data_IF_464487892709
#
_entry.id   IF_464487892709
#
_cell.length_a   1.000
_cell.length_b   1.000
_cell.length_c   1.000
_cell.angle_alpha   90.00
_cell.angle_beta   90.00
_cell.angle_gamma   90.00
#
_symmetry.space_group_name_H-M   'P 1'
#
loop_
_entity.id
_entity.type
_entity.pdbx_description
1 polymer ?
#
# COMPACT_ATOMS: atom_id res chain seq x y z
N UNK A 1 -42.46 -2.21 -2.44
CA UNK A 1 -41.60 -1.89 -1.43
C UNK A 1 -40.35 -2.44 -1.80
N UNK A 2 -39.69 -1.06 -2.48
CA UNK A 2 -38.25 -1.54 -2.91
C UNK A 2 -37.29 -1.55 -1.82
N UNK A 3 -36.27 -2.03 -1.41
CA UNK A 3 -36.08 -2.07 -0.09
C UNK A 3 -34.88 -1.23 -0.96
N UNK A 4 -34.42 -0.50 -0.29
CA UNK A 4 -33.27 0.73 -0.58
C UNK A 4 -31.59 0.30 -0.31
N UNK A 5 -31.18 -0.62 -1.40
CA UNK A 5 -29.80 -1.10 -0.90
C UNK A 5 -28.86 0.06 -0.58
N UNK A 6 -28.41 0.07 0.63
CA UNK A 6 -27.82 1.16 1.09
C UNK A 6 -25.85 0.95 0.83
N UNK A 7 -26.23 1.54 -0.47
CA UNK A 7 -24.50 1.18 -0.86
C UNK A 7 -23.00 1.56 0.39
N UNK A 8 -22.65 0.47 0.06
CA UNK A 8 -21.18 0.67 1.56
C UNK A 8 -20.63 2.26 1.39
N UNK A 9 -21.18 3.21 2.12
CA UNK A 9 -19.97 4.61 2.26
C UNK A 9 -18.75 4.14 2.24
N UNK A 10 -17.97 5.16 1.54
CA UNK A 10 -16.89 4.37 1.04
C UNK A 10 -15.73 4.93 2.53
N UNK A 11 -15.21 3.89 3.50
CA UNK A 11 -14.80 4.31 4.35
C UNK A 11 -13.61 5.31 4.27
N UNK A 12 -13.43 6.43 4.80
CA UNK A 12 -11.99 7.26 4.77
C UNK A 12 -11.17 6.64 5.30
N UNK A 13 -9.81 6.60 4.65
CA UNK A 13 -8.93 5.98 5.09
C UNK A 13 -8.41 6.09 6.76
N UNK A 14 -7.64 5.68 6.98
CA UNK A 14 -6.94 5.47 8.14
C UNK A 14 -5.79 6.41 8.21
N UNK A 15 -5.47 7.68 8.19
CA UNK A 15 -4.21 8.26 8.16
C UNK A 15 -3.16 7.67 8.08
N UNK A 16 -3.01 6.69 8.91
CA UNK A 16 -1.76 6.17 9.16
C UNK A 16 -1.46 5.27 7.69
N UNK A 17 -2.70 4.59 6.95
CA UNK A 17 -2.59 3.43 6.10
C UNK A 17 -2.58 4.24 5.13
N UNK A 18 -3.31 5.39 5.18
CA UNK A 18 -2.47 6.04 3.53
C UNK A 18 -1.17 6.93 3.82
N UNK A 19 -0.32 7.20 4.99
CA UNK A 19 1.14 7.82 4.99
C UNK A 19 1.77 6.19 4.35
N UNK A 20 1.35 4.53 5.54
CA UNK A 20 2.24 4.00 4.91
C UNK A 20 1.83 3.43 3.55
N UNK A 21 0.94 3.40 2.72
CA UNK A 21 0.79 2.89 1.92
C UNK A 21 1.78 3.75 0.54
N UNK A 22 1.91 4.89 1.05
CA UNK A 22 2.32 5.95 0.41
C UNK A 22 3.92 5.88 0.30
N UNK A 23 4.79 5.39 1.37
CA UNK A 23 5.85 5.32 1.68
C UNK A 23 6.60 3.51 0.84
N UNK A 24 5.87 2.74 1.12
CA UNK A 24 5.95 1.68 0.52
C UNK A 24 6.09 1.57 -0.62
N UNK A 25 4.84 2.54 -1.40
CA UNK A 25 5.09 2.47 -3.04
C UNK A 25 5.83 3.37 -3.76
N UNK A 26 6.50 4.73 -2.62
CA UNK A 26 6.97 5.62 -3.41
C UNK A 26 6.87 6.50 -3.99
N UNK A 27 7.67 6.83 -5.64
CA UNK A 27 7.51 7.19 -6.59
C UNK A 27 7.10 6.27 -7.79
N UNK A 28 7.33 5.00 -7.19
CA UNK A 28 7.13 4.01 -8.19
C UNK A 28 5.70 3.75 -8.69
N UNK A 29 5.51 3.05 -10.36
CA UNK A 29 4.32 2.69 -10.75
C UNK A 29 3.90 1.32 -10.69
N UNK A 30 2.15 1.31 -10.23
CA UNK A 30 2.02 -0.38 -9.24
C UNK A 30 2.67 -1.45 -10.55
N UNK A 31 2.85 -1.50 -11.51
CA UNK A 31 3.53 -1.98 -12.33
C UNK A 31 5.26 -2.42 -12.41
N UNK A 32 5.50 -1.31 -12.40
CA UNK A 32 7.18 -1.67 -11.70
C UNK A 32 7.68 -1.86 -10.90
N UNK A 33 7.07 -1.52 -9.63
CA UNK A 33 6.87 -1.90 -8.47
C UNK A 33 6.67 -3.39 -8.22
N UNK A 34 5.91 -4.06 -9.12
CA UNK A 34 5.47 -5.51 -8.58
C UNK A 34 6.75 -6.02 -9.46
N UNK A 35 7.02 -6.37 -10.79
CA UNK A 35 8.46 -6.48 -11.69
C UNK A 35 9.75 -6.42 -10.64
N UNK A 36 9.59 -4.83 -9.57
CA UNK A 36 10.84 -4.88 -8.92
C UNK A 36 10.61 -6.17 -8.18
N UNK A 37 9.59 -6.23 -7.23
CA UNK A 37 9.41 -7.08 -6.18
C UNK A 37 9.46 -8.30 -6.37
N UNK A 38 8.56 -8.75 -7.46
CA UNK A 38 8.48 -10.28 -8.12
C UNK A 38 9.88 -10.79 -8.62
N UNK A 39 10.59 -9.78 -9.38
CA UNK A 39 11.26 -10.15 -10.29
C UNK A 39 11.00 -10.68 -11.76
N UNK A 40 9.74 -10.36 -11.81
CA UNK A 40 9.28 -11.17 -13.22
C UNK A 40 8.11 -9.62 -13.58
N UNK A 41 7.22 -9.67 -15.12
CA UNK A 41 6.01 -9.06 -14.86
C UNK A 41 5.16 -9.74 -14.68
N UNK A 42 4.19 -9.21 -14.16
CA UNK A 42 2.75 -10.23 -14.00
C UNK A 42 1.48 -9.79 -14.43
N UNK A 43 0.82 -10.76 -14.43
CA UNK A 43 -0.59 -10.55 -15.58
C UNK A 43 -1.51 -9.27 -15.00
N UNK A 44 -2.41 -8.60 -15.59
CA UNK A 44 -3.20 -7.91 -15.32
C UNK A 44 -3.59 -7.94 -14.27
N UNK A 45 -4.01 -9.20 -13.63
CA UNK A 45 -4.94 -9.40 -12.58
C UNK A 45 -4.01 -8.98 -11.03
N UNK A 46 -2.95 -10.12 -11.50
CA UNK A 46 -2.00 -10.17 -10.36
C UNK A 46 -1.80 -8.75 -10.26
N UNK A 47 -1.12 -7.96 -10.86
CA UNK A 47 -0.87 -6.50 -10.66
C UNK A 47 -1.72 -5.31 -10.28
N UNK A 48 -2.88 -6.07 -10.55
CA UNK A 48 -4.11 -4.86 -10.04
C UNK A 48 -4.08 -5.25 -8.57
N UNK A 49 -4.22 -6.57 -7.94
CA UNK A 49 -4.13 -7.57 -6.93
C UNK A 49 -3.02 -6.97 -5.41
N UNK A 50 -1.84 -6.78 -6.33
CA UNK A 50 -0.87 -5.79 -5.77
C UNK A 50 -1.28 -4.58 -5.74
N UNK A 51 -1.49 -3.78 -6.37
CA UNK A 51 -1.49 -2.54 -6.15
C UNK A 51 -2.75 -1.85 -5.55
N UNK A 52 -3.73 -3.20 -5.22
CA UNK A 52 -5.35 -2.96 -4.20
C UNK A 52 -4.53 -2.97 -3.07
N UNK A 53 -4.01 -3.87 -2.64
CA UNK A 53 -2.93 -3.97 -1.18
C UNK A 53 -2.56 -2.62 -0.84
N UNK A 54 -1.88 -2.06 -1.69
CA UNK A 54 -0.65 -0.79 -1.25
C UNK A 54 -2.33 0.47 -1.69
N UNK A 55 -3.33 0.15 -1.52
CA UNK A 55 -4.16 1.61 -2.02
C UNK A 55 -4.80 1.81 -0.88
N UNK A 56 -4.81 3.19 -0.24
CA UNK A 56 -5.06 3.05 0.98
C UNK A 56 -6.43 3.59 1.10
N UNK A 57 -7.24 3.70 0.31
CA UNK A 57 -8.41 3.83 -0.31
C UNK A 57 -9.42 2.05 -0.23
N UNK A 58 -8.89 1.26 -0.51
CA UNK A 58 -8.71 -0.36 -0.24
C UNK A 58 -8.33 -1.22 0.88
N UNK A 59 -7.19 -0.65 1.01
CA UNK A 59 -6.94 -2.27 1.97
C UNK A 59 -6.26 -0.79 3.10
N UNK A 60 -5.76 -1.55 4.27
CA UNK A 60 -4.51 -1.36 5.14
C UNK A 60 -3.73 -2.25 4.95
N UNK A 61 -2.35 -2.00 4.48
CA UNK A 61 -1.47 -3.13 4.21
C UNK A 61 -1.01 -4.11 5.61
N UNK A 62 -1.14 -5.28 5.38
CA UNK A 62 -0.67 -6.07 6.55
C UNK A 62 0.31 -6.22 6.58
N UNK A 63 0.51 -6.73 7.73
CA UNK A 63 1.75 -7.25 8.36
C UNK A 63 2.78 -8.01 7.09
N UNK A 64 2.11 -9.08 6.36
CA UNK A 64 2.81 -9.76 5.37
C UNK A 64 3.29 -9.32 4.20
N UNK A 65 2.46 -8.18 3.84
CA UNK A 65 2.85 -6.88 2.57
C UNK A 65 4.18 -6.64 2.75
N UNK A 66 3.98 -5.65 4.17
CA UNK A 66 5.06 -4.87 5.01
C UNK A 66 6.27 -5.72 4.38
N UNK A 67 6.37 -7.05 5.45
CA UNK A 67 7.63 -7.79 5.23
C UNK A 67 8.36 -8.11 4.19
N UNK A 68 7.32 -8.56 2.94
CA UNK A 68 7.39 -9.05 1.71
C UNK A 68 8.61 -7.76 1.06
N UNK A 69 7.79 -6.78 0.95
CA UNK A 69 8.20 -5.32 0.42
C UNK A 69 9.74 -4.73 1.15
N UNK A 70 9.74 -5.16 2.46
CA UNK A 70 10.95 -4.90 3.49
C UNK A 70 12.04 -5.49 2.58
N UNK A 71 12.10 -7.01 2.56
CA UNK A 71 12.46 -7.78 2.07
C UNK A 71 12.95 -7.58 0.82
N UNK A 72 12.08 -7.17 0.02
CA UNK A 72 12.61 -7.04 -1.08
C UNK A 72 13.08 -5.53 -1.79
N UNK A 73 12.88 -4.84 -1.10
CA UNK A 73 13.12 -3.20 -1.34
C UNK A 73 14.14 -2.50 -0.37
N UNK A 74 15.65 -2.55 -0.41
CA UNK A 74 16.19 -2.27 0.20
C UNK A 74 16.72 -0.86 1.12
N UNK A 75 15.92 0.00 0.67
CA UNK A 75 15.48 1.50 1.01
C UNK A 75 14.67 1.27 2.21
N UNK A 76 13.63 0.24 2.56
CA UNK A 76 13.38 0.58 3.45
C UNK A 76 13.57 -0.09 4.72
N UNK A 77 14.52 -0.69 4.79
CA UNK A 77 15.61 -1.60 5.79
C UNK A 77 16.08 -0.01 7.07
N UNK A 78 16.06 0.89 6.48
CA UNK A 78 16.70 2.26 6.97
C UNK A 78 15.89 3.20 7.70
N UNK A 79 14.31 2.49 7.38
CA UNK A 79 13.67 3.16 7.89
C UNK A 79 12.57 3.06 9.16
N UNK A 80 12.79 4.09 10.17
CA UNK A 80 11.95 4.28 11.39
C UNK A 80 10.48 4.08 11.02
N UNK A 81 10.03 3.79 12.63
CA UNK A 81 8.46 3.97 12.67
C UNK A 81 8.13 4.95 12.58
N UNK A 82 9.02 6.08 12.64
CA UNK A 82 8.34 7.52 13.42
C UNK A 82 8.57 7.99 11.46
N UNK A 83 9.39 7.49 10.81
CA UNK A 83 9.38 7.85 9.42
C UNK A 83 8.24 7.51 8.68
N UNK A 84 7.95 5.89 9.05
CA UNK A 84 7.29 4.72 8.33
C UNK A 84 5.76 5.53 8.34
N UNK A 85 5.45 5.90 9.61
CA UNK A 85 3.97 6.20 9.83
C UNK A 85 4.06 7.87 9.87
N UNK A 86 4.47 8.73 9.21
CA UNK A 86 5.70 10.50 9.46
C UNK A 86 4.49 10.62 10.71
N UNK A 87 5.05 10.05 11.84
CA UNK A 87 5.28 11.05 12.99
C UNK A 87 6.72 11.52 13.15
N UNK A 88 7.32 11.64 12.88
CA UNK A 88 8.64 12.49 12.75
C UNK A 88 8.10 14.04 12.54
N UNK A 89 8.29 14.31 13.55
CA UNK A 89 7.82 16.10 13.55
C UNK A 89 9.31 16.86 13.38
N UNK A 90 9.68 17.07 12.25
CA UNK A 90 10.39 17.92 11.46
C UNK A 90 10.25 18.20 10.29
N UNK A 91 10.15 19.67 9.73
CA UNK A 91 10.01 20.35 8.85
C UNK A 91 8.39 20.95 8.24
#
# INVERSE_FOLDING_TARGET
MIEQSSVPVKKEPNRYSAIVCQQLKGKIKGKDLFAKVYGREGTPSEVQTFVNRLNPNRSNPGADIIGELVERLPHLHDVTLAEFFGLDKSS
#
